data_IF_396997100121
#
_entry.id   IF_396997100121
#
_cell.length_a   1.000
_cell.length_b   1.000
_cell.length_c   1.000
_cell.angle_alpha   90.00
_cell.angle_beta   90.00
_cell.angle_gamma   90.00
#
_symmetry.space_group_name_H-M   'P 1'
#
loop_
_entity.id
_entity.type
_entity.pdbx_description
1 polymer ?
#
# COMPACT_ATOMS: atom_id res chain seq x y z
N UNK A 1 14.48 -14.27 8.71
CA UNK A 1 13.44 -13.31 9.05
C UNK A 1 12.77 -13.45 7.64
N UNK A 2 11.28 -13.34 7.36
CA UNK A 2 10.51 -13.22 6.59
C UNK A 2 10.28 -11.91 5.99
N UNK A 3 10.59 -11.68 4.31
CA UNK A 3 10.29 -10.51 3.82
C UNK A 3 8.99 -10.69 3.51
N UNK A 4 7.92 -9.19 3.49
CA UNK A 4 6.96 -9.49 3.01
C UNK A 4 7.13 -8.14 1.84
N UNK A 5 5.95 -8.59 0.75
CA UNK A 5 6.33 -7.77 -0.26
C UNK A 5 5.12 -7.33 -0.77
N UNK A 6 4.60 -6.01 -0.85
CA UNK A 6 3.14 -5.66 -1.07
C UNK A 6 3.17 -4.47 -2.26
N UNK A 7 2.11 -4.90 -3.47
CA UNK A 7 2.12 -4.40 -4.75
C UNK A 7 0.96 -3.52 -4.78
N UNK A 8 1.10 -2.47 -5.26
CA UNK A 8 0.25 -1.90 -5.92
C UNK A 8 -1.01 -2.76 -6.83
N UNK A 9 -1.95 -2.95 -6.64
CA UNK A 9 -3.16 -4.29 -6.76
C UNK A 9 -3.26 -3.96 -8.54
N UNK A 10 -4.08 -2.49 -8.71
CA UNK A 10 -4.27 -1.79 -10.00
C UNK A 10 -2.76 -2.13 -11.04
N UNK A 11 -2.71 -2.32 -12.15
CA UNK A 11 -1.51 -2.00 -13.61
C UNK A 11 -1.60 -0.64 -13.60
N UNK A 12 -2.80 -0.17 -13.83
CA UNK A 12 -2.98 1.43 -14.03
C UNK A 12 -2.01 2.26 -12.87
N UNK A 13 -2.83 2.02 -11.58
CA UNK A 13 -1.90 2.52 -10.34
C UNK A 13 -0.47 2.11 -10.78
N UNK A 14 0.18 1.19 -10.85
CA UNK A 14 1.24 1.07 -11.39
C UNK A 14 2.27 2.30 -12.04
N UNK A 15 1.57 2.26 -13.23
CA UNK A 15 1.85 2.93 -14.33
C UNK A 15 1.72 4.67 -13.84
N UNK A 16 0.88 5.02 -12.97
CA UNK A 16 0.54 6.57 -12.80
C UNK A 16 0.92 6.71 -11.47
N UNK A 17 1.34 6.54 -9.94
CA UNK A 17 1.44 6.43 -9.46
C UNK A 17 3.21 6.13 -8.87
N UNK A 18 3.94 6.41 -9.13
CA UNK A 18 5.28 6.24 -8.06
C UNK A 18 5.22 6.27 -6.53
N UNK A 19 5.47 5.36 -5.81
CA UNK A 19 5.39 5.25 -4.16
C UNK A 19 6.72 5.60 -3.92
N UNK A 20 7.86 5.97 -4.00
CA UNK A 20 9.08 6.23 -3.80
C UNK A 20 8.47 7.57 -3.70
N UNK A 21 8.00 8.17 -4.88
CA UNK A 21 7.69 9.95 -4.38
C UNK A 21 6.96 10.06 -2.70
N UNK A 22 6.20 9.15 -2.62
CA UNK A 22 5.39 9.12 -1.56
C UNK A 22 6.01 8.18 -0.33
N UNK A 23 7.09 8.06 -0.34
CA UNK A 23 7.96 7.33 0.86
C UNK A 23 7.86 7.75 2.11
N UNK A 24 7.65 8.92 2.34
CA UNK A 24 7.75 9.43 3.84
C UNK A 24 6.36 9.42 3.98
N UNK A 25 5.48 9.40 3.20
CA UNK A 25 4.14 9.20 3.96
C UNK A 25 3.31 7.53 4.23
N UNK A 26 4.23 6.78 3.21
CA UNK A 26 4.27 5.12 3.59
C UNK A 26 4.90 5.03 5.00
N UNK A 27 5.88 5.06 5.27
CA UNK A 27 6.63 5.32 6.64
C UNK A 27 6.01 5.75 7.68
N UNK A 28 5.06 6.69 7.51
CA UNK A 28 4.85 7.54 8.59
C UNK A 28 3.65 6.52 8.40
N UNK A 29 2.65 6.12 7.95
CA UNK A 29 1.71 5.27 8.09
C UNK A 29 2.38 3.34 8.90
N UNK A 30 3.22 3.49 8.38
CA UNK A 30 3.74 2.45 9.23
C UNK A 30 4.08 2.48 10.87
N UNK A 31 3.64 4.02 11.70
CA UNK A 31 3.54 4.08 12.69
C UNK A 31 2.25 3.35 13.58
N UNK A 32 1.21 3.45 12.19
CA UNK A 32 -0.25 3.35 13.00
C UNK A 32 -0.50 2.30 12.38
N UNK A 33 0.57 0.93 12.24
CA UNK A 33 0.29 -0.14 12.08
C UNK A 33 0.31 -0.88 13.61
N UNK A 34 -0.55 -2.05 13.74
CA UNK A 34 -0.73 -3.07 14.72
C UNK A 34 0.82 -3.77 15.01
N UNK A 35 0.93 -4.27 13.89
CA UNK A 35 2.69 -4.87 13.95
C UNK A 35 3.87 -4.42 13.80
N UNK A 36 4.97 -5.10 14.35
CA UNK A 36 6.77 -4.23 14.32
C UNK A 36 6.88 -4.78 12.74
N UNK A 37 6.63 -3.88 11.78
CA UNK A 37 7.37 -3.79 10.29
C UNK A 37 9.18 -3.29 10.84
N UNK A 38 10.04 -4.51 10.41
CA UNK A 38 11.41 -4.26 10.27
C UNK A 38 11.73 -3.39 9.86
N UNK A 39 12.94 -3.42 8.46
CA UNK A 39 13.59 -2.64 7.38
C UNK A 39 12.52 -2.61 6.42
N UNK A 40 11.90 -1.49 5.92
CA UNK A 40 10.61 -1.14 5.10
C UNK A 40 11.50 -0.54 3.87
N UNK A 41 11.50 -0.96 2.59
CA UNK A 41 12.13 -0.48 1.79
C UNK A 41 10.85 0.35 0.42
N UNK A 42 10.67 1.44 -0.18
CA UNK A 42 9.44 1.45 -1.12
C UNK A 42 10.21 1.42 -2.23
N UNK A 43 9.48 0.65 -3.44
CA UNK A 43 10.23 0.95 -4.79
C UNK A 43 8.60 1.30 -5.33
N UNK A 44 9.28 2.06 -6.78
CA UNK A 44 8.32 2.45 -7.60
C UNK A 44 6.56 2.01 -7.29
N UNK A 45 6.58 0.57 -7.92
CA UNK A 45 5.49 -0.19 -7.40
C UNK A 45 4.72 -0.97 -6.73
N UNK A 46 5.97 -1.18 -5.55
CA UNK A 46 5.73 -1.94 -4.06
C UNK A 46 6.78 -1.41 -3.21
N UNK A 47 6.10 -2.21 -2.36
CA UNK A 47 6.96 -1.82 -0.84
C UNK A 47 7.39 -3.10 -0.08
N UNK A 48 8.43 -2.99 0.72
CA UNK A 48 8.83 -4.89 1.01
C UNK A 48 9.09 -4.42 2.33
N UNK A 49 8.65 -5.23 3.00
CA UNK A 49 9.51 -5.33 4.81
C UNK A 49 9.05 -6.00 5.45
N UNK A 50 9.96 -7.02 6.53
CA UNK A 50 10.63 -7.71 7.32
C UNK A 50 9.25 -8.05 8.36
N UNK A 51 8.64 -9.01 9.00
CA UNK A 51 8.35 -9.13 10.47
C UNK A 51 8.64 -10.04 11.09
N UNK A 52 8.90 -10.15 12.74
CA UNK A 52 9.03 -11.03 13.00
C UNK A 52 8.24 -12.51 13.13
N UNK A 53 6.64 -12.07 13.24
CA UNK A 53 5.33 -12.92 12.88
C UNK A 53 4.75 -12.90 11.55
N UNK A 54 4.21 -13.69 11.34
CA UNK A 54 3.34 -14.01 10.01
C UNK A 54 1.82 -12.98 9.86
N UNK A 55 2.50 -12.01 9.41
CA UNK A 55 0.94 -10.85 9.33
C UNK A 55 -0.35 -12.03 9.03
N UNK A 56 -1.45 -11.30 9.89
CA UNK A 56 -2.66 -11.42 9.73
C UNK A 56 -3.34 -11.49 8.50
N UNK A 57 -4.85 -11.70 8.20
CA UNK A 57 -5.58 -10.92 7.35
C UNK A 57 -5.71 -9.94 7.51
N UNK A 58 -6.05 -9.43 8.99
CA UNK A 58 -6.56 -8.65 9.49
C UNK A 58 -5.58 -7.30 9.67
N UNK A 59 -3.87 -7.90 9.89
CA UNK A 59 -2.64 -6.67 9.91
C UNK A 59 -2.73 -6.36 8.07
N UNK A 60 -3.22 -7.13 7.24
CA UNK A 60 -2.62 -6.68 6.20
C UNK A 60 -3.83 -5.63 5.63
N UNK A 61 -5.13 -6.03 5.86
CA UNK A 61 -5.83 -4.48 5.79
C UNK A 61 -5.62 -3.40 6.95
N UNK A 62 -5.55 -3.20 8.19
CA UNK A 62 -5.08 -2.56 8.98
C UNK A 62 -4.00 -1.52 8.33
N UNK A 63 -3.68 -1.96 8.15
CA UNK A 63 -1.77 -1.44 6.87
C UNK A 63 -2.27 -0.77 5.37
N UNK A 64 -3.53 -1.17 4.89
CA UNK A 64 -3.80 -0.83 3.72
C UNK A 64 -4.83 0.47 3.99
N UNK A 65 -5.44 0.17 5.09
CA UNK A 65 -6.34 1.56 5.93
C UNK A 65 -5.44 3.13 6.19
N UNK A 66 -4.32 2.22 7.20
CA UNK A 66 -3.47 3.32 7.45
C UNK A 66 -2.59 4.17 6.61
N UNK A 67 -2.36 3.53 5.32
CA UNK A 67 -1.45 4.09 4.06
C UNK A 67 -2.65 5.09 3.50
N UNK A 68 -3.66 3.99 3.26
CA UNK A 68 -5.24 5.13 2.77
C UNK A 68 -5.52 6.18 3.57
N UNK A 69 -4.99 6.24 4.81
CA UNK A 69 -5.32 7.75 5.85
C UNK A 69 -4.31 8.52 5.81
N UNK A 70 -2.93 8.08 6.06
CA UNK A 70 -1.69 9.07 6.33
C UNK A 70 -1.11 9.09 5.04
N UNK A 71 -1.21 8.43 3.99
CA UNK A 71 -1.30 9.07 2.97
C UNK A 71 -1.74 9.65 1.92
N UNK A 72 -2.23 10.42 2.09
CA UNK A 72 -3.86 11.76 1.85
C UNK A 72 -3.33 11.35 0.08
N UNK A 73 -2.51 12.04 -0.25
CA UNK A 73 -1.80 12.35 -1.41
C UNK A 73 -1.54 11.22 -2.37
N UNK A 74 -1.13 9.83 -1.62
CA UNK A 74 -1.42 8.72 -2.58
C UNK A 74 -2.87 8.31 -2.65
N UNK A 75 -3.08 8.42 -1.53
CA UNK A 75 -4.87 7.66 -1.74
C UNK A 75 -5.81 8.86 -2.78
N UNK A 76 -5.55 10.10 -2.48
CA UNK A 76 -5.83 11.11 -3.97
C UNK A 76 -5.72 10.92 -5.36
N UNK A 77 -4.36 10.31 -5.22
CA UNK A 77 -3.85 9.75 -6.38
C UNK A 77 -4.65 8.61 -7.55
N UNK A 78 -4.71 8.00 -6.22
CA UNK A 78 -5.12 6.12 -6.36
C UNK A 78 -6.59 6.11 -6.85
N UNK A 79 -7.64 7.19 -6.11
CA UNK A 79 -8.86 7.37 -6.14
C UNK A 79 -8.94 8.17 -7.59
N UNK A 80 -8.29 9.07 -7.99
CA UNK A 80 -8.18 9.95 -9.48
C UNK A 80 -7.61 8.99 -10.64
N UNK A 81 -6.93 7.75 -10.10
CA UNK A 81 -6.90 6.67 -10.77
C UNK A 81 -7.87 5.85 -11.58
N UNK A 82 -8.37 5.06 -10.18
CA UNK A 82 -9.88 4.25 -10.59
C UNK A 82 -10.69 5.35 -11.06
N UNK A 83 -11.12 6.52 -10.54
CA UNK A 83 -12.75 6.89 -11.35
C UNK A 83 -12.19 7.56 -12.94
N UNK A 84 -10.83 8.24 -13.13
CA UNK A 84 -10.81 8.07 -14.59
C UNK A 84 -11.01 7.16 -15.26
N UNK A 85 -10.74 5.83 -14.91
CA UNK A 85 -11.06 4.76 -15.93
C UNK A 85 -11.91 4.12 -15.41
N UNK A 86 -12.66 4.02 -14.69
CA UNK A 86 -14.10 3.24 -14.32
C UNK A 86 -15.39 3.90 -14.57
N UNK A 87 -15.87 3.87 -15.61
CA UNK A 87 -17.15 4.21 -15.95
C UNK A 87 -18.64 3.13 -14.87
N UNK A 88 -17.77 2.73 -14.16
CA UNK A 88 -18.29 1.75 -13.25
C UNK A 88 -17.32 1.67 -11.84
N UNK A 89 -18.76 1.40 -10.62
CA UNK A 89 -17.43 1.62 -9.26
C UNK A 89 -16.97 0.66 -9.38
N UNK A 90 -15.62 0.92 -7.67
CA UNK A 90 -14.33 0.09 -8.50
C UNK A 90 -14.86 -1.01 -7.40
N UNK A 91 -14.72 -2.66 -8.10
CA UNK A 91 -14.35 -3.47 -7.81
C UNK A 91 -14.17 -3.97 -6.70
N UNK A 92 -13.00 -3.44 -6.11
CA UNK A 92 -12.35 -3.69 -4.70
C UNK A 92 -11.70 -1.97 -4.76
N UNK A 93 -11.86 -2.17 -3.11
CA UNK A 93 -11.18 -0.79 -2.45
C UNK A 93 -9.57 -1.03 -1.78
N UNK A 94 -8.91 -2.15 -2.39
CA UNK A 94 -7.94 -2.75 -1.53
C UNK A 94 -6.75 -2.37 -2.29
N UNK A 95 -6.43 -1.04 -1.95
CA UNK A 95 -5.33 -0.65 -2.56
C UNK A 95 -3.82 -1.50 -3.33
N UNK A 96 -3.59 -1.91 -1.84
CA UNK A 96 -2.20 -2.98 -2.25
C UNK A 96 -2.59 -4.50 -1.93
N UNK A 97 -1.84 -5.45 -2.24
CA UNK A 97 -1.67 -6.63 -2.45
C UNK A 97 -0.53 -7.26 -2.11
N UNK A 98 -0.47 -8.06 -0.99
CA UNK A 98 0.36 -9.34 -0.45
C UNK A 98 1.10 -10.39 -1.73
N UNK A 99 1.94 -10.22 -2.39
CA UNK A 99 2.50 -10.87 -3.46
C UNK A 99 3.85 -12.02 -2.80
N UNK A 100 3.67 -13.71 -3.24
CA UNK A 100 4.61 -14.37 -2.56
C UNK A 100 6.12 -13.87 -3.33
#
# INVERSE_FOLDING_TARGET
MYLHRYHLVDSRARSQIDLQNHQAEILRAFRYVSFLAGRITVLADRFEFCTSLPLTPADARSMGRQIARSATTLASQAVKVYVSHSGTAPKSTQLFKRRP
#
